data_IF_284159829004
#
_entry.id   IF_284159829004
#
_cell.length_a   1.000
_cell.length_b   1.000
_cell.length_c   1.000
_cell.angle_alpha   90.00
_cell.angle_beta   90.00
_cell.angle_gamma   90.00
#
_symmetry.space_group_name_H-M   'P 1'
#
loop_
_entity.id
_entity.type
_entity.pdbx_description
1 polymer ?
#
# COMPACT_ATOMS: atom_id res chain seq x y z
N UNK A 1 -0.23 30.88 18.05
CA UNK A 1 -0.18 31.05 16.40
C UNK A 1 1.00 32.19 16.02
N UNK A 2 2.01 32.16 16.83
CA UNK A 2 3.06 33.24 17.51
C UNK A 2 4.01 32.82 15.78
N UNK A 3 4.09 31.80 15.34
CA UNK A 3 5.00 31.42 14.50
C UNK A 3 4.20 31.50 12.94
N UNK A 4 3.27 32.01 12.34
CA UNK A 4 2.75 32.38 11.68
C UNK A 4 3.01 33.18 11.07
N UNK A 5 2.99 33.78 9.93
CA UNK A 5 3.10 35.11 8.85
C UNK A 5 2.08 35.78 8.98
N UNK A 6 1.74 37.11 9.21
CA UNK A 6 0.66 38.15 9.34
C UNK A 6 -0.29 37.99 8.30
N UNK A 7 0.17 37.31 7.06
CA UNK A 7 -0.70 36.73 6.27
C UNK A 7 -1.70 35.41 6.45
N UNK A 8 -0.76 34.38 7.02
CA UNK A 8 -1.47 33.34 7.25
C UNK A 8 -2.29 33.51 8.72
N UNK A 9 -1.90 34.54 9.36
CA UNK A 9 -2.55 34.64 10.57
C UNK A 9 -4.04 35.37 10.82
N UNK A 10 -4.26 36.36 9.67
CA UNK A 10 -5.22 36.77 9.07
C UNK A 10 -6.38 35.84 8.44
N UNK A 11 -5.82 35.02 7.60
CA UNK A 11 -6.08 33.61 6.81
C UNK A 11 -6.88 33.00 8.34
N UNK A 12 -6.05 32.13 8.78
CA UNK A 12 -6.61 31.18 10.08
C UNK A 12 -7.58 32.16 10.99
N UNK A 13 -7.71 33.34 10.89
CA UNK A 13 -8.52 34.49 11.70
C UNK A 13 -10.09 34.47 11.24
N UNK A 14 -9.52 34.57 9.38
CA UNK A 14 -10.76 34.35 9.05
C UNK A 14 -11.52 32.54 8.78
N UNK A 15 -10.62 31.91 8.50
CA UNK A 15 -11.36 30.35 8.67
C UNK A 15 -12.28 29.73 10.19
N UNK A 16 -11.70 30.46 11.22
CA UNK A 16 -12.30 30.70 12.84
C UNK A 16 -13.66 31.39 12.68
N UNK A 17 -14.14 31.99 11.85
CA UNK A 17 -15.88 32.26 11.27
C UNK A 17 -16.40 30.72 10.88
N UNK A 18 -15.74 29.81 10.67
CA UNK A 18 -16.48 28.37 10.07
C UNK A 18 -15.94 27.28 10.41
N UNK A 19 -14.93 27.43 11.75
CA UNK A 19 -13.99 26.15 11.93
C UNK A 19 -13.51 26.45 13.24
N UNK A 20 -13.74 25.83 14.13
CA UNK A 20 -12.87 25.79 15.69
C UNK A 20 -11.29 25.24 15.16
N UNK A 21 -10.72 26.25 15.51
CA UNK A 21 -8.99 25.71 16.02
C UNK A 21 -8.41 25.34 16.52
N UNK A 22 -7.94 24.20 16.59
CA UNK A 22 -8.00 23.17 17.53
C UNK A 22 -6.25 22.94 18.36
N UNK A 23 -4.99 23.63 17.43
CA UNK A 23 -4.10 23.69 17.44
C UNK A 23 -3.14 24.89 17.34
N UNK A 24 -2.33 24.82 18.12
CA UNK A 24 -1.57 25.99 17.61
C UNK A 24 -0.52 25.82 16.58
N UNK A 25 -0.16 25.36 15.72
CA UNK A 25 0.30 25.00 14.43
C UNK A 25 1.49 24.82 15.09
N UNK A 26 2.02 23.57 13.66
CA UNK A 26 3.39 23.46 13.61
C UNK A 26 4.26 23.50 12.72
N UNK A 27 5.60 22.93 12.15
CA UNK A 27 6.28 23.33 10.79
C UNK A 27 6.39 22.16 10.51
N UNK A 28 6.86 21.62 9.13
CA UNK A 28 7.43 20.40 8.88
C UNK A 28 8.47 20.83 7.38
N UNK A 29 9.85 20.39 7.58
CA UNK A 29 10.64 20.33 6.46
C UNK A 29 10.61 19.65 5.79
N UNK A 30 10.68 19.25 4.13
CA UNK A 30 10.72 18.21 3.58
C UNK A 30 11.61 18.48 2.67
N UNK A 31 13.18 18.13 2.48
CA UNK A 31 14.50 18.58 1.93
C UNK A 31 14.57 19.95 2.25
N UNK A 32 14.52 20.94 1.34
CA UNK A 32 14.50 22.68 1.14
C UNK A 32 12.96 23.04 1.19
N UNK A 33 12.09 22.45 1.91
CA UNK A 33 10.70 23.51 1.54
C UNK A 33 10.65 23.24 2.85
N UNK A 34 9.90 24.32 3.56
CA UNK A 34 9.28 24.36 5.10
C UNK A 34 7.88 24.41 4.87
N UNK A 35 6.80 24.05 5.51
CA UNK A 35 5.47 24.19 5.55
C UNK A 35 5.14 24.23 6.81
N UNK A 36 3.99 25.34 6.89
CA UNK A 36 3.44 25.20 8.24
C UNK A 36 2.27 25.32 8.18
N UNK A 37 1.68 24.39 9.27
CA UNK A 37 -0.13 23.60 9.53
C UNK A 37 -0.36 23.67 10.88
N UNK A 38 -1.89 23.23 10.75
CA UNK A 38 -2.60 23.65 11.92
C UNK A 38 -3.79 22.59 11.85
N UNK A 39 -4.09 22.69 13.04
CA UNK A 39 -5.69 21.54 12.77
C UNK A 39 -7.16 22.48 13.36
N UNK A 40 -7.25 21.92 12.36
CA UNK A 40 -9.51 22.69 12.64
C UNK A 40 -10.44 21.95 12.66
N UNK A 41 -11.24 22.08 13.62
CA UNK A 41 -12.14 20.99 13.66
C UNK A 41 -13.82 21.28 13.12
N UNK A 42 -14.29 20.55 11.87
CA UNK A 42 -15.55 21.28 11.43
C UNK A 42 -16.75 21.61 12.35
N UNK A 43 -17.76 22.85 11.73
CA UNK A 43 -18.36 22.78 12.78
C UNK A 43 -19.44 21.53 12.46
N UNK A 44 -20.55 21.79 13.18
CA UNK A 44 -21.86 20.48 12.82
C UNK A 44 -22.46 20.81 11.99
N UNK A 45 -22.61 22.05 10.91
CA UNK A 45 -23.32 21.36 9.96
C UNK A 45 -22.64 21.27 9.04
N UNK A 46 -20.85 21.60 8.77
CA UNK A 46 -19.79 20.76 7.74
C UNK A 46 -19.54 19.67 8.27
N UNK A 47 -19.95 18.74 9.74
CA UNK A 47 -20.07 17.56 10.28
C UNK A 47 -20.84 16.51 9.34
N UNK A 48 -22.25 17.18 9.76
CA UNK A 48 -23.30 16.46 9.00
C UNK A 48 -23.39 16.23 7.60
N UNK A 49 -22.61 17.47 6.77
CA UNK A 49 -22.68 17.51 5.49
C UNK A 49 -21.90 16.87 4.84
N UNK A 50 -20.89 16.88 5.51
CA UNK A 50 -19.49 15.79 4.62
C UNK A 50 -18.84 14.97 5.40
N UNK A 51 -19.37 14.61 6.50
CA UNK A 51 -19.22 13.47 6.81
C UNK A 51 -17.97 13.55 7.62
N UNK A 52 -17.89 14.88 8.14
CA UNK A 52 -16.25 14.96 8.73
C UNK A 52 -16.18 15.46 10.67
N UNK A 53 -16.04 14.51 11.51
CA UNK A 53 -16.24 14.56 12.46
C UNK A 53 -14.72 14.48 13.65
N UNK A 54 -13.55 14.63 12.73
CA UNK A 54 -12.36 14.55 13.07
C UNK A 54 -11.90 15.82 12.48
N UNK A 55 -10.08 16.53 13.79
CA UNK A 55 -9.61 17.53 12.78
C UNK A 55 -9.26 17.04 11.47
N UNK A 56 -8.95 18.45 10.83
CA UNK A 56 -8.46 18.55 9.47
C UNK A 56 -7.46 18.94 9.48
N UNK A 57 -6.13 18.78 8.92
CA UNK A 57 -4.87 19.10 8.45
C UNK A 57 -4.98 20.37 7.43
N UNK A 58 -4.79 21.86 8.20
CA UNK A 58 -4.74 22.81 7.22
C UNK A 58 -3.39 23.27 6.99
N UNK A 59 -3.29 23.23 5.68
CA UNK A 59 -1.47 23.24 5.14
C UNK A 59 -1.34 24.57 4.68
N UNK A 60 -0.17 25.05 4.47
CA UNK A 60 0.31 26.36 4.20
C UNK A 60 1.30 26.20 3.28
N UNK A 61 1.14 26.50 2.03
CA UNK A 61 2.12 26.60 0.95
C UNK A 61 2.69 27.76 0.33
N UNK A 62 3.81 28.77 0.98
CA UNK A 62 3.92 29.75 0.75
C UNK A 62 4.86 30.13 -0.65
N UNK A 63 4.83 28.92 -1.45
CA UNK A 63 5.53 28.47 -3.04
C UNK A 63 4.73 29.25 -3.73
N UNK A 64 5.03 30.12 -5.01
CA UNK A 64 4.06 30.43 -5.65
C UNK A 64 4.27 29.46 -7.27
N UNK A 65 5.53 28.41 -7.25
CA UNK A 65 5.44 27.15 -8.04
C UNK A 65 4.73 26.08 -7.22
N UNK A 66 3.43 25.36 -7.32
CA UNK A 66 3.48 24.34 -6.50
C UNK A 66 3.99 22.77 -7.21
N UNK A 67 4.74 22.06 -6.26
CA UNK A 67 5.34 20.95 -6.44
C UNK A 67 4.51 19.41 -5.97
N UNK A 68 4.53 18.33 -6.81
CA UNK A 68 3.54 17.34 -6.31
C UNK A 68 3.72 17.01 -4.99
N UNK A 69 5.41 17.31 -4.45
CA UNK A 69 5.94 16.44 -2.98
C UNK A 69 5.29 17.65 -1.82
N UNK A 70 4.49 18.68 -2.36
CA UNK A 70 3.83 19.48 -1.16
C UNK A 70 2.41 18.51 -0.31
N UNK A 71 1.73 17.93 -1.36
CA UNK A 71 0.96 16.54 -0.91
C UNK A 71 1.72 15.08 0.11
N UNK A 72 3.24 15.28 -0.51
CA UNK A 72 3.74 14.15 0.64
C UNK A 72 4.27 14.59 1.98
N UNK A 73 3.82 16.19 1.98
CA UNK A 73 3.26 16.45 3.27
C UNK A 73 2.83 16.33 4.08
N UNK A 74 1.55 16.17 3.65
CA UNK A 74 0.28 15.60 4.55
C UNK A 74 0.63 14.26 4.70
N UNK A 75 1.11 12.96 3.90
CA UNK A 75 1.31 11.88 4.34
C UNK A 75 2.21 11.70 5.42
N UNK A 76 3.29 12.59 5.49
CA UNK A 76 4.42 12.91 6.77
C UNK A 76 3.72 13.45 8.03
N UNK A 77 2.81 14.22 7.83
CA UNK A 77 1.84 14.60 8.96
C UNK A 77 0.63 13.12 9.76
N UNK A 78 -0.09 13.16 8.08
CA UNK A 78 -1.08 11.98 9.05
C UNK A 78 -0.27 10.86 9.68
N UNK A 79 1.10 10.23 9.18
CA UNK A 79 2.19 9.52 10.16
C UNK A 79 2.21 9.96 11.56
N UNK A 80 2.79 10.98 11.80
CA UNK A 80 2.90 11.45 13.27
C UNK A 80 1.86 11.16 13.77
N UNK A 81 0.46 11.79 13.58
CA UNK A 81 -0.83 12.11 14.50
C UNK A 81 -1.59 11.02 14.64
N UNK A 82 -2.55 10.66 15.95
CA UNK A 82 -3.11 9.80 16.31
C UNK A 82 -4.22 9.73 15.65
N UNK A 83 -4.62 8.33 14.81
CA UNK A 83 -5.59 7.79 13.29
C UNK A 83 -7.03 8.28 14.15
N UNK A 84 -7.46 8.43 15.25
CA UNK A 84 -8.34 8.51 16.15
C UNK A 84 -8.87 9.87 16.22
N UNK A 85 -7.63 10.73 16.10
CA UNK A 85 -7.83 12.19 16.37
C UNK A 85 -8.05 13.04 14.85
N UNK A 86 -7.35 12.63 13.94
CA UNK A 86 -7.17 13.46 12.64
C UNK A 86 -7.80 12.77 11.44
N UNK A 87 -8.34 13.49 10.30
CA UNK A 87 -9.19 12.92 9.26
C UNK A 87 -8.39 12.77 8.68
N UNK A 88 -8.32 11.66 8.09
CA UNK A 88 -6.80 10.89 7.18
C UNK A 88 -7.47 10.81 5.66
N UNK A 89 -8.65 11.21 5.10
CA UNK A 89 -9.35 11.15 3.84
C UNK A 89 -9.02 12.42 3.15
N UNK A 90 -8.98 13.59 4.00
CA UNK A 90 -9.07 14.89 3.24
C UNK A 90 -8.03 15.93 4.08
N UNK A 91 -7.84 16.82 3.82
CA UNK A 91 -7.00 17.75 4.05
C UNK A 91 -7.35 19.39 3.31
N UNK A 92 -6.95 20.77 3.81
CA UNK A 92 -7.28 21.69 3.29
C UNK A 92 -5.85 22.41 2.71
N UNK A 93 -5.35 22.76 1.60
CA UNK A 93 -4.23 23.19 1.19
C UNK A 93 -4.71 24.69 0.69
N UNK A 94 -4.01 25.63 1.51
CA UNK A 94 -4.00 27.00 1.23
C UNK A 94 -2.48 27.14 0.73
N UNK A 95 -2.58 27.95 -0.53
CA UNK A 95 -1.51 28.06 -1.34
C UNK A 95 -0.88 29.26 -1.70
N UNK A 96 0.12 30.07 -2.54
CA UNK A 96 0.41 30.99 -2.91
C UNK A 96 0.29 31.01 -4.49
N UNK A 97 -0.17 29.75 -5.15
CA UNK A 97 0.25 29.67 -6.38
C UNK A 97 -1.01 29.50 -6.83
N UNK A 98 -1.61 30.45 -7.60
CA UNK A 98 -2.71 30.64 -8.39
C UNK A 98 -3.55 29.52 -8.64
N UNK A 99 -2.79 28.68 -9.22
CA UNK A 99 -3.41 27.42 -10.13
C UNK A 99 -3.36 26.05 -9.24
N UNK A 100 -3.25 26.41 -7.96
CA UNK A 100 -3.10 24.99 -7.06
C UNK A 100 -4.54 24.37 -7.09
N UNK A 101 -5.69 24.90 -7.90
CA UNK A 101 -6.65 23.69 -7.60
C UNK A 101 -6.74 22.96 -9.45
N UNK A 102 -5.97 23.70 -10.29
CA UNK A 102 -5.98 22.47 -11.41
C UNK A 102 -4.83 21.72 -11.09
N UNK A 103 -4.02 22.17 -10.65
CA UNK A 103 -2.71 21.62 -10.07
C UNK A 103 -3.25 20.10 -9.23
N UNK A 104 -3.80 20.43 -8.52
CA UNK A 104 -4.51 19.11 -7.79
C UNK A 104 -5.27 18.16 -7.69
N UNK A 105 -6.40 19.19 -8.62
CA UNK A 105 -7.27 17.80 -9.85
C UNK A 105 -6.54 17.18 -10.65
N UNK A 106 -5.29 17.58 -11.13
CA UNK A 106 -4.66 17.33 -12.47
C UNK A 106 -4.14 15.50 -11.42
N UNK A 107 -3.69 15.99 -10.44
CA UNK A 107 -2.79 14.92 -9.89
C UNK A 107 -3.99 14.04 -9.21
N UNK A 108 -5.31 14.12 -8.83
CA UNK A 108 -6.32 13.09 -8.43
C UNK A 108 -6.98 12.25 -9.16
N UNK A 109 -6.79 13.45 -10.68
CA UNK A 109 -7.13 12.09 -11.99
C UNK A 109 -5.86 11.06 -12.33
N UNK A 110 -4.69 11.28 -11.52
CA UNK A 110 -3.86 10.07 -11.81
C UNK A 110 -3.50 9.42 -11.11
N UNK A 111 -4.47 9.51 -9.62
CA UNK A 111 -3.93 8.52 -8.80
C UNK A 111 -5.40 8.53 -8.22
N UNK A 112 -6.46 7.73 -8.14
CA UNK A 112 -7.72 7.93 -7.73
C UNK A 112 -7.73 7.57 -6.30
N UNK A 113 -6.57 6.86 -5.82
CA UNK A 113 -6.12 6.67 -4.32
C UNK A 113 -5.82 7.81 -3.75
N UNK A 114 -5.46 8.95 -4.04
CA UNK A 114 -5.16 10.36 -3.22
C UNK A 114 -6.16 10.79 -2.43
N UNK A 115 -5.46 11.54 -1.70
CA UNK A 115 -6.79 12.01 -0.20
C UNK A 115 -7.52 12.65 -0.96
N UNK A 116 -8.43 13.43 -0.47
CA UNK A 116 -8.90 14.52 -0.55
C UNK A 116 -8.40 15.62 -0.10
N UNK A 117 -7.94 16.41 -1.17
CA UNK A 117 -7.10 17.93 -0.79
C UNK A 117 -7.79 18.93 -1.33
N UNK A 118 -8.63 19.63 -0.10
CA UNK A 118 -9.50 20.77 -1.03
C UNK A 118 -8.45 22.12 -1.08
N UNK A 119 -8.25 22.37 -1.90
CA UNK A 119 -7.40 23.52 -2.51
C UNK A 119 -7.92 25.31 -2.73
N UNK A 120 -7.12 25.97 -1.56
CA UNK A 120 -7.42 27.27 -1.91
C UNK A 120 -5.99 28.62 -1.85
N UNK A 121 -6.13 29.28 -2.68
CA UNK A 121 -5.33 30.13 -2.76
C UNK A 121 -5.30 31.12 -1.40
N UNK A 122 -4.42 31.76 -1.27
CA UNK A 122 -4.29 33.02 0.09
C UNK A 122 -5.13 33.79 -0.56
N UNK A 123 -4.80 34.20 -1.86
CA UNK A 123 -6.30 35.41 -2.23
C UNK A 123 -7.12 35.41 -2.12
N UNK A 124 -7.90 34.36 -2.20
CA UNK A 124 -9.35 33.72 -2.47
C UNK A 124 -9.76 33.77 -0.94
N UNK A 125 -9.12 33.43 -0.15
CA UNK A 125 -9.36 33.16 1.42
C UNK A 125 -8.87 35.07 1.56
N UNK A 126 -8.03 35.46 1.52
CA UNK A 126 -7.78 37.17 1.99
C UNK A 126 -8.98 37.74 1.25
N UNK A 127 -9.66 38.04 0.27
CA UNK A 127 -10.08 38.65 -0.44
C UNK A 127 -11.80 38.15 -0.21
N UNK A 128 -12.32 36.87 -0.29
CA UNK A 128 -13.73 36.77 -0.21
C UNK A 128 -14.20 35.38 -0.05
N UNK A 129 -13.69 35.37 1.12
CA UNK A 129 -14.06 34.23 2.30
C UNK A 129 -15.53 34.31 2.70
N UNK A 130 -16.65 33.46 2.42
CA UNK A 130 -17.76 33.29 2.33
C UNK A 130 -17.87 31.67 2.80
N UNK A 131 -19.53 31.46 3.52
CA UNK A 131 -19.74 30.54 3.88
C UNK A 131 -19.86 29.38 1.68
N UNK A 132 -20.47 30.26 1.22
CA UNK A 132 -20.61 29.86 0.05
C UNK A 132 -19.48 29.70 -0.73
N UNK A 133 -18.61 29.97 -0.46
CA UNK A 133 -17.43 29.70 -1.30
C UNK A 133 -16.79 28.42 -0.93
N UNK A 134 -16.69 28.35 0.62
CA UNK A 134 -16.14 27.09 1.24
C UNK A 134 -17.56 25.79 0.64
N UNK A 135 -18.34 26.25 0.85
CA UNK A 135 -19.29 24.74 0.94
C UNK A 135 -18.92 24.18 -0.97
N UNK A 136 -19.29 25.47 -1.88
CA UNK A 136 -18.90 25.14 -3.41
C UNK A 136 -17.82 24.27 -3.51
N UNK A 137 -16.53 25.08 -2.83
CA UNK A 137 -15.37 24.07 -2.98
C UNK A 137 -15.28 22.54 -2.65
N UNK A 138 -15.91 22.33 -1.14
CA UNK A 138 -15.85 21.31 -0.60
C UNK A 138 -16.79 20.51 -1.38
N UNK A 139 -18.05 20.83 -2.02
CA UNK A 139 -18.64 20.27 -2.75
C UNK A 139 -18.41 19.07 -4.37
N UNK A 140 -17.67 20.82 -4.99
CA UNK A 140 -16.95 20.67 -6.00
C UNK A 140 -15.70 19.28 -6.01
N UNK A 141 -15.22 19.06 -4.84
CA UNK A 141 -13.70 18.28 -4.29
C UNK A 141 -14.28 16.88 -3.76
N UNK A 142 -14.97 17.07 -3.06
CA UNK A 142 -15.98 15.84 -2.51
C UNK A 142 -16.31 14.75 -2.80
N UNK A 143 -17.49 15.68 -4.44
CA UNK A 143 -18.66 15.30 -4.76
C UNK A 143 -18.20 14.31 -6.58
N UNK A 144 -16.94 14.53 -6.76
CA UNK A 144 -16.26 14.63 -8.19
C UNK A 144 -15.34 13.78 -8.52
N UNK A 145 -15.67 12.47 -7.68
CA UNK A 145 -14.85 11.13 -7.40
C UNK A 145 -15.84 10.12 -7.49
N UNK A 146 -15.08 8.74 -8.77
CA UNK A 146 -16.20 7.99 -8.54
C UNK A 146 -15.08 7.13 -7.58
N UNK A 147 -15.26 6.85 -6.31
CA UNK A 147 -14.96 6.41 -5.73
C UNK A 147 -15.21 4.33 -5.52
N UNK A 148 -16.33 4.25 -6.35
CA UNK A 148 -16.36 2.61 -6.88
C UNK A 148 -16.12 1.86 -7.97
N UNK A 149 -15.23 3.31 -9.16
CA UNK A 149 -14.51 2.90 -10.39
C UNK A 149 -13.41 2.51 -10.46
N UNK A 150 -12.59 1.89 -8.88
CA UNK A 150 -11.26 1.71 -8.74
C UNK A 150 -11.32 0.43 -9.30
N UNK A 151 -10.19 0.06 -10.34
CA UNK A 151 -9.81 -0.39 -11.72
C UNK A 151 -8.19 -1.47 -11.09
N UNK A 152 -7.61 -0.57 -10.74
CA UNK A 152 -6.00 -1.10 -9.92
C UNK A 152 -6.60 -1.40 -8.41
N UNK A 153 -5.16 -2.63 -8.02
CA UNK A 153 -5.31 -3.13 -6.78
C UNK A 153 -5.00 -1.61 -5.67
N UNK A 154 -5.81 -1.97 -4.61
CA UNK A 154 -6.00 -0.96 -3.48
C UNK A 154 -4.83 -0.66 -2.75
N UNK A 155 -3.81 0.39 -2.97
CA UNK A 155 -2.41 -0.01 -2.32
C UNK A 155 -2.74 0.72 -0.64
N UNK A 156 -3.39 1.78 -0.70
CA UNK A 156 -3.83 2.46 0.68
C UNK A 156 -4.80 1.83 1.61
N UNK A 157 -5.13 2.08 2.74
CA UNK A 157 -5.61 1.44 3.64
C UNK A 157 -7.23 2.15 3.63
N UNK A 158 -7.14 3.42 3.12
CA UNK A 158 -8.04 4.71 3.43
C UNK A 158 -9.61 3.40 2.53
N UNK A 159 -9.50 3.11 1.38
CA UNK A 159 -10.45 2.09 0.34
C UNK A 159 -10.37 0.53 1.15
N UNK A 160 -9.62 0.00 1.79
CA UNK A 160 -9.21 -1.11 2.10
C UNK A 160 -10.31 -1.83 2.80
N UNK A 161 -11.52 -2.35 2.33
CA UNK A 161 -12.35 -3.03 3.62
C UNK A 161 -12.53 -4.32 3.89
N UNK A 162 -13.17 -4.83 4.84
CA UNK A 162 -13.70 -6.04 5.32
C UNK A 162 -12.50 -6.84 5.24
N UNK A 163 -11.45 -7.05 5.07
CA UNK A 163 -10.33 -8.14 4.82
C UNK A 163 -9.14 -8.06 5.87
N UNK A 164 -9.47 -7.02 7.32
CA UNK A 164 -8.45 -6.69 8.00
C UNK A 164 -8.26 -8.21 8.89
N UNK A 165 -9.44 -8.66 9.30
CA UNK A 165 -8.44 -10.07 10.11
C UNK A 165 -7.96 -10.78 9.15
N UNK A 166 -7.95 -10.95 7.89
CA UNK A 166 -6.88 -12.15 7.03
C UNK A 166 -5.97 -11.76 6.64
N UNK A 167 -5.31 -10.38 6.94
CA UNK A 167 -4.50 -9.30 6.58
C UNK A 167 -3.57 -9.91 7.91
N UNK A 168 -4.59 -9.53 8.95
CA UNK A 168 -3.59 -10.12 10.25
C UNK A 168 -3.19 -11.33 10.59
N UNK A 169 -4.10 -12.32 10.14
CA UNK A 169 -3.99 -13.66 10.39
C UNK A 169 -2.69 -14.83 9.41
N UNK A 170 -2.76 -14.15 8.47
CA UNK A 170 -1.19 -14.01 7.60
C UNK A 170 -0.13 -13.29 7.91
N UNK A 171 -0.21 -12.27 8.26
CA UNK A 171 1.05 -11.78 9.27
C UNK A 171 1.80 -12.44 10.29
N UNK A 172 0.12 -12.87 10.65
CA UNK A 172 0.60 -13.95 12.21
C UNK A 172 1.18 -14.70 11.82
N UNK A 173 0.73 -15.94 10.81
CA UNK A 173 1.45 -17.04 10.06
C UNK A 173 3.10 -16.50 9.86
N UNK A 174 3.08 -15.64 9.23
CA UNK A 174 4.51 -14.91 8.62
C UNK A 174 5.26 -14.80 9.96
N UNK A 175 5.00 -14.45 11.28
CA UNK A 175 5.46 -14.19 12.66
C UNK A 175 5.98 -15.19 13.32
N UNK A 176 4.89 -16.35 13.37
CA UNK A 176 5.36 -17.53 13.75
C UNK A 176 6.15 -18.94 12.70
N UNK A 177 6.27 -18.09 11.71
CA UNK A 177 7.51 -18.62 10.45
C UNK A 177 7.10 -19.73 10.26
N UNK A 178 5.69 -19.34 9.30
CA UNK A 178 4.65 -20.46 8.90
C UNK A 178 4.54 -20.12 7.31
N UNK A 179 4.16 -20.40 6.50
CA UNK A 179 3.87 -20.60 4.70
C UNK A 179 2.57 -20.47 4.96
N UNK A 180 1.70 -19.50 3.84
CA UNK A 180 0.55 -19.41 3.76
C UNK A 180 0.08 -19.16 1.86
N UNK A 181 -0.65 -19.94 1.62
CA UNK A 181 -1.61 -19.78 0.67
C UNK A 181 -2.87 -18.98 -0.09
N UNK A 182 -2.85 -17.78 -0.24
CA UNK A 182 -3.78 -17.32 -0.63
C UNK A 182 -4.26 -17.35 -2.22
N UNK A 183 -5.47 -17.69 -2.47
CA UNK A 183 -6.36 -18.26 -3.63
C UNK A 183 -7.71 -17.59 -3.51
N UNK A 184 -7.92 -17.33 -4.67
CA UNK A 184 -9.37 -16.33 -5.10
C UNK A 184 -9.57 -16.19 -6.33
N UNK A 185 -10.66 -15.87 -7.24
CA UNK A 185 -11.13 -15.52 -8.50
C UNK A 185 -10.00 -14.32 -8.93
N UNK A 186 -9.78 -14.09 -10.50
CA UNK A 186 -9.44 -12.98 -10.79
C UNK A 186 -10.28 -11.61 -10.70
N UNK A 187 -9.85 -10.42 -10.13
CA UNK A 187 -10.52 -9.23 -9.48
C UNK A 187 -10.98 -9.10 -7.90
N UNK A 188 -10.66 -10.67 -7.94
CA UNK A 188 -10.81 -10.83 -5.98
C UNK A 188 -10.30 -9.91 -5.11
N UNK A 189 -9.38 -9.25 -5.42
CA UNK A 189 -8.77 -8.34 -4.26
C UNK A 189 -7.56 -8.86 -3.72
N UNK A 190 -6.95 -9.99 -4.19
CA UNK A 190 -5.33 -11.04 -3.91
C UNK A 190 -4.25 -9.98 -3.86
N UNK A 191 -4.11 -9.13 -5.16
CA UNK A 191 -2.78 -8.03 -5.06
C UNK A 191 -3.07 -6.83 -4.12
N UNK A 192 -4.73 -6.73 -3.80
CA UNK A 192 -4.71 -5.60 -2.59
C UNK A 192 -4.47 -6.10 -1.37
N UNK A 193 -4.95 -7.49 -0.76
CA UNK A 193 -4.00 -7.54 0.16
C UNK A 193 -2.54 -8.09 0.35
N UNK A 194 -2.34 -8.44 -0.63
CA UNK A 194 -0.17 -8.42 -0.87
C UNK A 194 -0.24 -7.09 -0.71
N UNK A 195 -0.67 -5.95 -0.93
CA UNK A 195 -0.36 -4.72 -0.89
C UNK A 195 -0.59 -3.85 0.75
N UNK A 196 -2.00 -4.78 1.50
CA UNK A 196 -2.26 -4.32 3.08
C UNK A 196 -1.20 -5.28 3.41
N UNK A 197 -1.06 -6.31 3.51
CA UNK A 197 0.24 -7.02 4.57
C UNK A 197 1.44 -6.30 4.37
N UNK A 198 2.01 -5.88 2.94
CA UNK A 198 2.97 -5.02 2.78
C UNK A 198 3.16 -3.75 3.98
N UNK A 199 2.30 -2.96 4.19
CA UNK A 199 2.16 -1.78 4.92
C UNK A 199 2.06 -2.24 6.23
N UNK A 200 1.39 -3.08 6.72
CA UNK A 200 1.55 -4.01 7.51
C UNK A 200 2.78 -4.25 8.19
N UNK A 201 3.46 -4.83 7.47
CA UNK A 201 5.28 -5.21 7.74
C UNK A 201 5.82 -4.06 7.69
N UNK A 202 6.02 -3.26 7.26
CA UNK A 202 6.80 -2.13 7.09
C UNK A 202 6.30 -1.05 8.47
N UNK A 203 4.77 -1.45 9.09
CA UNK A 203 4.61 -1.12 9.98
C UNK A 203 5.50 -1.15 11.36
N UNK A 204 5.70 -2.35 11.00
CA UNK A 204 6.23 -3.55 12.42
C UNK A 204 7.26 -3.27 11.96
N UNK A 205 8.26 -2.98 10.77
CA UNK A 205 9.82 -2.91 10.74
C UNK A 205 10.49 -4.16 9.75
N UNK A 206 9.51 -4.29 9.33
CA UNK A 206 9.71 -6.15 9.05
C UNK A 206 10.13 -5.89 7.22
N UNK A 207 10.51 -6.89 6.17
CA UNK A 207 11.14 -7.14 5.48
C UNK A 207 10.18 -7.95 4.82
N UNK A 208 9.72 -7.20 3.27
CA UNK A 208 9.01 -8.45 2.16
C UNK A 208 9.18 -7.97 0.84
N UNK A 209 9.48 -9.26 0.26
CA UNK A 209 9.71 -9.03 -1.01
C UNK A 209 8.98 -10.21 -2.28
N UNK A 210 8.42 -8.97 -3.36
CA UNK A 210 7.07 -9.35 -3.69
C UNK A 210 7.92 -9.86 -5.51
N UNK A 211 7.26 -10.78 -5.78
CA UNK A 211 7.66 -11.45 -7.20
C UNK A 211 6.24 -11.43 -8.14
N UNK A 212 6.49 -10.82 -9.16
CA UNK A 212 4.87 -10.98 -9.96
C UNK A 212 5.21 -12.04 -10.59
N UNK A 213 4.66 -12.99 -10.88
CA UNK A 213 5.31 -14.29 -11.73
C UNK A 213 4.38 -14.22 -13.11
N UNK A 214 3.29 -12.87 -12.99
CA UNK A 214 2.90 -13.10 -14.41
C UNK A 214 3.88 -12.13 -15.52
N UNK A 215 4.49 -11.68 -14.79
CA UNK A 215 5.99 -10.24 -15.13
C UNK A 215 6.67 -11.99 -16.17
N UNK A 216 6.50 -11.42 -17.78
CA UNK A 216 7.73 -12.29 -18.70
C UNK A 216 9.16 -12.01 -18.01
N UNK A 217 9.42 -10.93 -17.41
CA UNK A 217 10.70 -10.62 -16.52
C UNK A 217 11.14 -12.07 -16.18
N UNK A 218 10.10 -12.50 -15.26
CA UNK A 218 9.90 -13.74 -14.24
C UNK A 218 9.53 -14.76 -14.93
N UNK A 219 8.44 -15.20 -15.70
CA UNK A 219 8.15 -16.48 -15.76
C UNK A 219 9.04 -17.05 -17.11
N UNK A 220 9.73 -15.91 -17.60
CA UNK A 220 11.10 -16.62 -18.51
C UNK A 220 12.40 -17.04 -17.94
N UNK A 221 12.09 -16.82 -17.18
CA UNK A 221 13.36 -17.41 -16.20
C UNK A 221 13.45 -18.55 -15.83
N UNK A 222 14.45 -19.33 -16.18
CA UNK A 222 15.29 -20.68 -15.59
C UNK A 222 15.07 -20.51 -14.25
N UNK A 223 15.00 -21.83 -13.36
CA UNK A 223 14.58 -22.10 -12.01
C UNK A 223 16.07 -20.99 -11.37
N UNK A 224 17.12 -21.71 -12.22
CA UNK A 224 18.46 -21.11 -11.01
C UNK A 224 18.16 -19.43 -11.29
N UNK A 225 18.11 -18.77 -12.34
CA UNK A 225 18.12 -17.33 -12.83
C UNK A 225 16.85 -16.78 -12.13
N UNK A 226 15.88 -17.62 -11.40
CA UNK A 226 15.17 -17.07 -10.76
C UNK A 226 15.16 -16.81 -9.10
N UNK A 227 15.75 -17.72 -8.87
CA UNK A 227 16.76 -17.61 -7.47
C UNK A 227 17.65 -16.64 -7.15
N UNK A 228 18.07 -16.28 -8.45
CA UNK A 228 18.83 -15.16 -8.51
C UNK A 228 18.52 -13.82 -8.07
N UNK A 229 16.95 -13.84 -9.05
CA UNK A 229 16.13 -12.68 -8.88
C UNK A 229 16.02 -12.46 -7.46
N UNK A 230 15.19 -13.77 -7.06
CA UNK A 230 14.97 -13.73 -5.18
C UNK A 230 16.08 -13.24 -4.37
N UNK A 231 17.06 -13.35 -5.00
CA UNK A 231 18.46 -12.68 -3.69
C UNK A 231 18.52 -11.30 -4.34
N UNK A 232 18.84 -10.87 -5.61
CA UNK A 232 18.86 -9.92 -6.07
C UNK A 232 17.70 -8.73 -5.38
N UNK A 233 16.30 -9.27 -5.42
CA UNK A 233 15.18 -8.11 -5.22
C UNK A 233 15.04 -8.39 -3.09
N UNK A 234 15.93 -8.92 -2.58
CA UNK A 234 16.09 -9.37 -0.98
C UNK A 234 17.21 -8.63 -0.86
N UNK A 235 18.48 -8.07 -1.91
CA UNK A 235 19.70 -7.23 -1.74
C UNK A 235 19.08 -6.22 -1.67
N UNK A 236 18.22 -5.82 -2.72
CA UNK A 236 17.60 -4.30 -3.00
C UNK A 236 16.53 -3.78 -1.78
N UNK A 237 16.26 -4.48 -0.88
CA UNK A 237 15.75 -3.67 0.19
C UNK A 237 16.71 -2.83 1.40
N UNK A 238 17.78 -2.24 1.08
CA UNK A 238 18.38 -0.75 0.90
C UNK A 238 18.95 -1.38 2.27
N UNK A 239 19.25 -2.52 2.86
CA UNK A 239 19.73 -3.16 4.33
C UNK A 239 20.70 -3.30 4.60
N UNK A 240 21.53 -4.22 3.24
CA UNK A 240 22.60 -4.15 3.09
C UNK A 240 23.81 -3.73 2.46
N UNK A 241 25.19 -3.20 2.90
CA UNK A 241 26.26 -3.30 2.50
C UNK A 241 27.06 -4.66 1.78
N UNK A 242 26.10 -5.71 1.49
CA UNK A 242 26.75 -6.60 1.02
C UNK A 242 27.31 -7.06 -0.15
N UNK A 243 28.47 -7.64 -0.11
CA UNK A 243 28.86 -7.64 -1.68
C UNK A 243 28.75 -8.68 -2.67
N UNK A 244 28.00 -9.21 -3.13
CA UNK A 244 27.38 -10.33 -3.95
C UNK A 244 27.70 -10.39 -5.23
N UNK A 245 28.58 -11.13 -5.56
CA UNK A 245 28.63 -11.40 -7.22
C UNK A 245 27.73 -12.18 -7.36
N UNK A 246 26.21 -11.83 -8.36
CA UNK A 246 25.21 -12.79 -9.03
C UNK A 246 25.57 -13.22 -10.52
N UNK A 247 26.34 -12.25 -10.98
CA UNK A 247 26.99 -12.55 -12.46
C UNK A 247 27.07 -14.36 -12.85
N UNK A 248 28.37 -14.70 -11.97
CA UNK A 248 29.29 -15.61 -12.08
C UNK A 248 28.84 -17.17 -11.61
N UNK A 249 27.38 -17.13 -10.19
CA UNK A 249 27.41 -18.02 -9.64
C UNK A 249 25.89 -18.87 -9.85
N UNK A 250 25.29 -18.25 -10.39
CA UNK A 250 23.99 -18.38 -10.92
C UNK A 250 23.02 -19.49 -12.19
N UNK A 251 24.06 -20.74 -11.97
CA UNK A 251 24.06 -21.16 -13.10
C UNK A 251 23.20 -22.90 -12.36
N UNK A 252 23.12 -23.48 -13.67
CA UNK A 252 22.19 -25.07 -13.20
C UNK A 252 22.98 -26.21 -12.14
N UNK A 253 23.76 -25.19 -12.03
CA UNK A 253 24.74 -26.58 -11.53
C UNK A 253 25.11 -26.20 -9.85
N UNK A 254 25.42 -25.01 -9.94
CA UNK A 254 25.93 -24.13 -8.41
C UNK A 254 24.72 -23.26 -7.94
N UNK A 255 23.62 -23.16 -8.43
CA UNK A 255 22.95 -21.81 -7.90
C UNK A 255 22.12 -22.21 -6.63
N UNK A 256 21.86 -23.49 -6.18
CA UNK A 256 21.25 -24.04 -5.15
C UNK A 256 22.39 -23.98 -4.13
N UNK A 257 23.49 -24.18 -4.16
CA UNK A 257 24.58 -23.71 -3.57
C UNK A 257 24.66 -22.08 -3.02
N UNK A 258 24.81 -21.66 -4.68
CA UNK A 258 25.09 -19.99 -4.04
C UNK A 258 23.80 -18.98 -3.56
N UNK A 259 22.76 -19.72 -3.83
CA UNK A 259 21.51 -19.12 -2.73
C UNK A 259 21.41 -19.43 -1.45
N UNK A 260 21.86 -20.36 -1.14
CA UNK A 260 21.96 -20.89 -0.19
C UNK A 260 22.85 -19.56 1.04
N UNK A 261 24.03 -19.75 0.15
CA UNK A 261 25.06 -18.68 0.97
C UNK A 261 24.91 -17.33 0.73
N UNK A 262 23.99 -16.64 -0.17
CA UNK A 262 23.96 -15.44 -0.47
C UNK A 262 22.92 -15.26 0.59
N UNK A 263 21.39 -15.69 0.33
CA UNK A 263 20.33 -15.41 1.35
C UNK A 263 20.97 -15.09 2.86
N UNK A 264 22.13 -16.00 3.38
CA UNK A 264 22.23 -16.56 4.48
C UNK A 264 23.59 -14.86 5.08
N UNK A 265 24.12 -14.71 4.10
CA UNK A 265 24.93 -13.41 4.03
C UNK A 265 24.11 -12.61 4.18
N UNK A 266 22.78 -11.92 3.52
CA UNK A 266 21.83 -11.43 3.59
C UNK A 266 21.29 -11.19 5.15
N UNK A 267 21.14 -12.34 5.41
CA UNK A 267 20.11 -12.63 6.68
C UNK A 267 20.55 -12.03 8.08
N UNK A 268 22.36 -12.54 7.88
CA UNK A 268 23.31 -12.03 8.85
C UNK A 268 23.19 -10.38 9.04
N UNK A 269 23.41 -10.35 7.63
CA UNK A 269 23.62 -8.84 7.78
C UNK A 269 22.37 -7.77 8.35
N UNK A 270 20.85 -8.81 8.10
CA UNK A 270 19.83 -7.63 8.61
C UNK A 270 19.68 -7.62 9.97
N UNK A 271 20.05 -7.80 10.98
CA UNK A 271 19.98 -8.19 12.68
C UNK A 271 19.40 -9.65 12.67
N UNK A 272 19.26 -10.29 11.30
CA UNK A 272 18.32 -11.99 11.70
C UNK A 272 17.15 -11.35 11.93
N UNK A 273 16.60 -10.80 10.70
CA UNK A 273 15.05 -10.59 10.65
C UNK A 273 14.96 -11.51 9.55
N UNK A 274 13.37 -12.24 10.01
CA UNK A 274 12.66 -12.98 8.91
C UNK A 274 12.23 -12.76 7.80
N UNK A 275 12.42 -12.38 6.37
CA UNK A 275 11.79 -12.09 5.44
C UNK A 275 11.00 -12.40 4.80
N UNK A 276 9.63 -11.98 4.22
CA UNK A 276 8.59 -12.41 3.65
C UNK A 276 8.79 -12.67 1.74
N UNK A 277 8.40 -13.81 1.46
CA UNK A 277 8.46 -13.82 0.01
C UNK A 277 7.13 -14.06 -0.47
N UNK A 278 7.24 -13.21 -1.36
CA UNK A 278 5.56 -13.20 -1.69
C UNK A 278 5.73 -13.28 -3.52
N UNK A 279 5.18 -14.46 -3.90
CA UNK A 279 4.92 -15.06 -4.88
C UNK A 279 3.89 -14.98 -5.76
N UNK A 280 2.85 -13.26 -6.26
CA UNK A 280 1.48 -13.43 -7.00
C UNK A 280 1.96 -13.86 -8.13
N UNK A 281 0.41 -14.58 -8.61
CA UNK A 281 -0.03 -15.09 -10.13
C UNK A 281 0.73 -16.76 -10.02
N UNK A 282 1.57 -17.37 -8.74
CA UNK A 282 2.09 -18.57 -8.95
C UNK A 282 1.94 -19.69 -10.10
N UNK A 283 0.80 -19.58 -10.86
CA UNK A 283 0.12 -20.20 -11.55
C UNK A 283 0.93 -20.05 -12.95
N UNK A 284 2.10 -18.90 -13.27
CA UNK A 284 2.42 -18.34 -14.11
C UNK A 284 3.99 -19.59 -13.96
N UNK A 285 4.29 -19.97 -12.96
CA UNK A 285 5.51 -20.86 -12.51
C UNK A 285 5.08 -22.02 -12.20
N UNK A 286 3.92 -22.88 -12.22
CA UNK A 286 3.80 -24.05 -11.73
C UNK A 286 3.53 -24.95 -12.84
N UNK A 287 3.30 -26.09 -12.71
CA UNK A 287 2.98 -27.53 -13.62
C UNK A 287 1.75 -27.07 -14.31
N UNK A 288 1.69 -27.21 -15.43
CA UNK A 288 0.92 -27.93 -16.27
C UNK A 288 -0.36 -26.20 -16.99
N UNK A 289 -0.05 -25.51 -15.97
CA UNK A 289 -0.12 -23.81 -16.03
C UNK A 289 0.77 -22.78 -16.35
N UNK A 290 2.14 -22.45 -16.44
CA UNK A 290 2.94 -22.26 -16.41
C UNK A 290 3.58 -21.09 -17.53
N UNK A 291 3.33 -20.21 -17.95
CA UNK A 291 3.87 -19.47 -19.05
C UNK A 291 4.55 -19.35 -19.93
N UNK A 292 6.08 -20.55 -19.39
CA UNK A 292 6.85 -21.05 -20.40
C UNK A 292 6.83 -22.60 -20.12
N UNK A 293 7.56 -23.35 -21.16
CA UNK A 293 7.40 -24.85 -21.04
C UNK A 293 8.33 -25.27 -20.46
N UNK A 294 9.42 -24.61 -19.98
CA UNK A 294 10.32 -25.25 -18.78
C UNK A 294 9.33 -25.22 -17.49
N UNK A 295 8.71 -24.14 -17.21
CA UNK A 295 7.47 -24.46 -16.06
C UNK A 295 6.32 -25.23 -16.07
N UNK A 296 5.57 -25.17 -17.12
CA UNK A 296 4.86 -26.09 -17.60
C UNK A 296 5.36 -27.62 -18.04
N UNK A 297 5.89 -28.07 -17.59
CA UNK A 297 6.42 -29.43 -17.85
C UNK A 297 6.98 -29.81 -16.20
N UNK A 298 6.68 -28.83 -15.14
CA UNK A 298 7.38 -29.06 -14.05
C UNK A 298 9.30 -29.25 -13.51
N UNK A 299 9.49 -29.05 -14.81
CA UNK A 299 10.93 -29.50 -13.93
C UNK A 299 11.66 -28.49 -13.33
N UNK A 300 11.40 -27.16 -13.98
CA UNK A 300 11.89 -25.75 -13.34
C UNK A 300 11.40 -25.46 -11.85
N UNK A 301 9.88 -26.04 -11.92
CA UNK A 301 9.39 -25.95 -10.68
C UNK A 301 9.54 -26.55 -9.36
N UNK A 302 10.26 -27.98 -9.81
CA UNK A 302 10.85 -29.00 -8.89
C UNK A 302 12.20 -28.44 -8.16
N UNK A 303 13.09 -28.18 -9.00
CA UNK A 303 14.26 -27.61 -8.46
C UNK A 303 14.15 -26.35 -7.65
N UNK A 304 13.34 -25.56 -8.08
CA UNK A 304 13.30 -24.26 -7.74
C UNK A 304 12.73 -24.63 -6.00
N UNK A 305 11.62 -24.95 -6.35
CA UNK A 305 11.21 -25.33 -4.66
C UNK A 305 11.57 -26.56 -3.97
N UNK A 306 12.60 -27.58 -4.38
CA UNK A 306 13.59 -27.99 -3.53
C UNK A 306 14.80 -27.44 -3.15
N UNK A 307 14.77 -26.40 -4.17
CA UNK A 307 16.11 -25.54 -3.20
C UNK A 307 15.31 -24.81 -1.98
N UNK A 308 14.33 -24.06 -2.29
CA UNK A 308 13.71 -23.20 -1.54
C UNK A 308 13.34 -24.15 0.19
N UNK A 309 13.08 -25.25 -0.37
CA UNK A 309 12.50 -26.25 0.71
C UNK A 309 13.64 -26.64 1.63
N UNK A 310 14.89 -27.53 1.20
CA UNK A 310 16.06 -27.72 1.41
C UNK A 310 16.54 -26.82 2.41
N UNK A 311 16.91 -25.57 1.64
CA UNK A 311 17.21 -24.32 2.65
C UNK A 311 16.21 -23.61 3.98
N UNK A 312 14.97 -23.82 3.82
CA UNK A 312 14.26 -23.24 4.93
C UNK A 312 13.74 -24.65 5.84
N UNK A 313 14.18 -25.84 5.57
CA UNK A 313 14.79 -26.96 6.42
C UNK A 313 16.12 -26.53 7.58
N UNK A 314 16.53 -26.02 6.71
CA UNK A 314 18.13 -26.55 7.61
C UNK A 314 17.90 -24.62 8.30
N UNK A 315 17.08 -23.82 7.70
CA UNK A 315 17.09 -22.22 8.87
C UNK A 315 15.88 -22.02 8.65
N UNK A 316 14.66 -22.14 9.49
CA UNK A 316 13.53 -22.34 9.14
C UNK A 316 12.84 -20.69 9.46
N UNK A 317 14.22 -19.97 10.21
CA UNK A 317 14.02 -18.39 11.16
C UNK A 317 14.52 -17.62 9.62
N UNK A 318 14.52 -17.96 8.24
CA UNK A 318 15.44 -17.53 7.53
C UNK A 318 14.42 -16.45 6.76
N UNK A 319 13.37 -17.23 6.50
CA UNK A 319 12.49 -16.65 5.19
C UNK A 319 11.09 -17.22 5.92
N UNK A 320 10.08 -16.78 5.12
CA UNK A 320 8.63 -17.28 4.77
C UNK A 320 7.94 -17.16 3.59
N UNK A 321 7.37 -17.84 3.02
CA UNK A 321 6.67 -17.75 1.64
C UNK A 321 5.21 -17.68 1.56
N UNK A 322 4.84 -16.78 0.62
CA UNK A 322 3.18 -16.88 0.40
C UNK A 322 3.16 -16.60 -1.03
N UNK A 323 2.24 -17.90 -1.48
CA UNK A 323 2.11 -17.98 -3.00
C UNK A 323 0.81 -17.18 -2.83
N UNK A 324 0.33 -16.43 -3.57
CA UNK A 324 -0.81 -16.34 -3.92
C UNK A 324 -1.42 -16.59 -5.82
N UNK A 325 -2.58 -17.19 -6.17
CA UNK A 325 -2.95 -16.98 -6.98
C UNK A 325 -4.34 -17.21 -7.29
N UNK A 326 -4.90 -18.37 -9.02
CA UNK A 326 -6.15 -18.68 -8.54
C UNK A 326 -6.77 -19.59 -8.22
N UNK A 327 -5.47 -20.36 -8.18
CA UNK A 327 -5.64 -22.19 -8.14
C UNK A 327 -4.64 -22.65 -7.23
N UNK A 328 -4.75 -23.32 -6.26
CA UNK A 328 -4.22 -24.18 -5.44
C UNK A 328 -3.57 -25.20 -6.12
N UNK A 329 -3.52 -25.53 -7.08
CA UNK A 329 -3.26 -27.26 -7.69
C UNK A 329 -1.58 -27.29 -7.58
N UNK A 330 -0.98 -26.20 -7.51
CA UNK A 330 0.31 -26.11 -7.05
C UNK A 330 0.95 -26.72 -5.47
N UNK A 331 -0.22 -26.60 -4.73
CA UNK A 331 0.22 -27.11 -3.24
C UNK A 331 -0.46 -29.05 -3.13
N UNK A 332 -1.53 -28.75 -3.87
CA UNK A 332 -2.48 -29.55 -3.52
C UNK A 332 -2.23 -31.17 -3.77
N UNK A 333 -1.42 -31.12 -4.95
CA UNK A 333 -1.00 -32.36 -5.83
C UNK A 333 0.15 -32.60 -5.52
N UNK A 334 0.08 -33.75 -5.02
CA UNK A 334 1.48 -34.76 -4.20
C UNK A 334 2.43 -34.85 -5.02
N UNK A 335 2.27 -35.08 -6.13
CA UNK A 335 3.09 -35.28 -7.72
C UNK A 335 3.17 -34.73 -9.18
N UNK A 336 4.12 -34.50 -9.53
CA UNK A 336 3.97 -33.87 -11.23
C UNK A 336 4.89 -34.30 -12.05
N UNK A 337 4.55 -35.12 -12.55
CA UNK A 337 5.17 -36.07 -13.79
C UNK A 337 6.03 -37.29 -13.18
N UNK A 338 5.17 -37.57 -12.04
CA UNK A 338 6.18 -39.23 -11.56
C UNK A 338 6.78 -38.56 -10.12
N UNK A 339 7.39 -37.09 -10.57
CA UNK A 339 8.18 -36.69 -8.62
C UNK A 339 7.60 -36.30 -8.05
N UNK A 340 8.16 -35.93 -6.98
CA UNK A 340 7.47 -35.71 -5.61
C UNK A 340 7.46 -34.40 -5.81
N UNK A 341 5.93 -33.29 -5.29
CA UNK A 341 6.02 -32.12 -5.37
C UNK A 341 6.21 -31.55 -3.70
N UNK A 342 7.55 -31.03 -3.62
CA UNK A 342 8.80 -30.21 -2.83
C UNK A 342 7.33 -29.17 -1.78
N UNK A 343 6.43 -28.70 -2.79
CA UNK A 343 5.71 -28.01 -1.51
C UNK A 343 4.40 -28.41 -1.42
N UNK A 344 4.10 -29.94 -1.49
CA UNK A 344 2.76 -30.57 -0.91
C UNK A 344 2.37 -30.42 0.21
N UNK A 345 1.19 -30.05 0.79
CA UNK A 345 1.07 -29.38 1.77
C UNK A 345 1.48 -28.41 2.48
N UNK A 346 2.96 -27.50 2.11
CA UNK A 346 3.86 -27.17 2.68
C UNK A 346 3.08 -25.68 3.39
N UNK A 347 2.07 -25.23 2.96
CA UNK A 347 1.37 -24.38 3.25
C UNK A 347 -0.18 -23.99 3.90
N UNK A 348 -0.63 -23.42 4.40
CA UNK A 348 -2.01 -23.40 5.12
C UNK A 348 -2.95 -22.29 3.89
N UNK A 349 -3.81 -23.61 3.50
CA UNK A 349 -4.00 -22.43 2.14
C UNK A 349 -5.55 -22.03 2.51
N UNK A 350 -5.60 -20.36 2.20
CA UNK A 350 -7.32 -19.46 2.73
C UNK A 350 -7.34 -18.52 1.06
N UNK A 351 -8.89 -19.37 0.68
CA UNK A 351 -9.79 -18.97 0.22
C UNK A 351 -10.49 -17.47 -0.07
N UNK A 352 -10.02 -16.36 -0.63
CA UNK A 352 -10.96 -15.40 -0.65
C UNK A 352 -12.60 -15.38 -0.42
N UNK A 353 -12.76 -15.26 0.22
CA UNK A 353 -14.31 -15.51 0.17
C UNK A 353 -15.32 -13.72 -0.52
N UNK A 354 -16.36 -13.77 -0.90
CA UNK A 354 -16.98 -13.08 -1.00
C UNK A 354 -17.31 -12.08 -0.16
N UNK A 355 -17.31 -10.41 0.25
CA UNK A 355 -17.73 -10.04 1.38
C UNK A 355 -18.96 -10.15 1.82
N UNK A 356 -19.36 -10.23 3.44
CA UNK A 356 -20.37 -10.58 4.04
C UNK A 356 -21.04 -9.20 3.64
N UNK A 357 -22.67 -9.38 4.22
CA UNK A 357 -23.61 -8.36 4.11
C UNK A 357 -23.25 -6.94 4.56
N UNK A 358 -22.43 -7.06 5.62
CA UNK A 358 -22.20 -6.07 6.50
C UNK A 358 -21.05 -5.48 6.27
N UNK A 359 -20.31 -6.30 5.55
CA UNK A 359 -18.66 -5.67 5.08
C UNK A 359 -19.01 -4.59 3.71
N UNK A 360 -20.31 -5.01 2.84
CA UNK A 360 -20.86 -4.31 1.79
C UNK A 360 -21.86 -3.27 2.27
N UNK A 361 -22.13 -3.26 3.15
CA UNK A 361 -22.98 -2.16 3.84
C UNK A 361 -21.81 -1.17 3.99
N UNK A 362 -20.73 -1.88 4.84
CA UNK A 362 -19.92 -0.29 5.46
C UNK A 362 -18.92 0.03 4.23
N UNK A 363 -19.09 -0.98 3.50
CA UNK A 363 -17.66 -0.27 2.32
C UNK A 363 -18.95 0.96 1.15
N UNK A 364 -19.82 0.30 0.87
CA UNK A 364 -20.57 1.49 0.12
C UNK A 364 -21.29 2.86 1.14
N UNK A 365 -21.60 1.92 2.19
CA UNK A 365 -22.18 3.14 2.81
C UNK A 365 -20.82 4.54 3.05
N UNK A 366 -19.77 3.92 3.36
CA UNK A 366 -18.74 4.59 3.92
C UNK A 366 -18.36 5.37 2.41
N UNK A 367 -17.95 4.84 1.22
CA UNK A 367 -17.72 5.29 0.30
C UNK A 367 -18.52 6.37 -0.50
N UNK A 368 -19.86 6.18 -0.04
CA UNK A 368 -20.92 6.48 -0.41
C UNK A 368 -21.30 7.98 0.23
N UNK A 369 -20.75 7.86 1.55
CA UNK A 369 -21.32 9.11 2.09
C UNK A 369 -20.13 10.41 1.81
N UNK A 370 -18.79 9.87 1.55
CA UNK A 370 -17.40 10.77 0.70
C UNK A 370 -17.69 10.97 -0.92
N UNK A 371 -18.53 11.02 -1.49
CA UNK A 371 -19.01 10.93 -2.80
C UNK A 371 -20.52 11.45 -2.31
N UNK A 372 -20.83 12.17 -1.27
CA UNK A 372 -21.92 12.57 -0.87
C UNK A 372 -22.97 12.27 -1.54
N UNK A 373 -23.42 10.73 -1.29
CA UNK A 373 -24.54 9.66 -1.57
C UNK A 373 -25.18 9.39 -0.25
N UNK A 374 -26.32 9.45 0.21
CA UNK A 374 -26.88 8.78 1.54
C UNK A 374 -27.52 7.20 0.91
N UNK A 375 -26.92 6.22 1.00
CA UNK A 375 -27.93 5.03 0.79
C UNK A 375 -28.49 4.77 1.85
N UNK A 376 -29.82 4.51 1.81
CA UNK A 376 -31.11 3.79 2.57
C UNK A 376 -30.44 2.53 3.33
N UNK A 377 -30.79 2.11 4.57
CA UNK A 377 -31.29 1.15 5.14
C UNK A 377 -31.30 -0.48 3.83
N UNK A 378 -31.90 -0.20 2.95
CA UNK A 378 -32.34 -1.47 1.90
C UNK A 378 -31.01 -1.35 0.78
N UNK A 379 -30.49 -1.75 1.41
CA UNK A 379 -28.84 -2.29 0.50
C UNK A 379 -28.72 -3.64 0.63
#
# INVERSE_FOLDING_TARGET
>A
LDRFKATEKTIINKLKEFWYVTSSGDSLKIKNSTYDYFLIKPTTQFTEKFNLDREIVCLFSPYENFEPRTLDVFDTIFQKMPKSRVENLCAILISKNSSVEEQVKKISNSDPEQKIIIPFTYDEIHKNLNSELYDSRFRKVFYSRDLFAFKSPLKKDSYFFGRNNLVNELVSKHNSSEHAGVFGLRKSGKTSIIYAIQRKLNIEKKSCVMLDCESPAIHQKRWYELLKEVVQEYKSLKISNVRIDLDSRYDEKNAAKSFEEDILKIYNSKKKETTLFIFDEIERISPFTGSSQHWSNGTDFIYFWQTLRSFYQKHPSVYTYMLVGTNPKCIEQSQFFGQDNPIYLSCSIHYLPNFSANQVIEMVGTLGRLMGLNFGTDI
#
